data_IF_018410550103
#
_entry.id   IF_018410550103
#
_cell.length_a   1.000
_cell.length_b   1.000
_cell.length_c   1.000
_cell.angle_alpha   90.00
_cell.angle_beta   90.00
_cell.angle_gamma   90.00
#
_symmetry.space_group_name_H-M   'P 1'
#
loop_
_entity.id
_entity.type
_entity.pdbx_description
1 polymer ?
#
# COMPACT_ATOMS: atom_id res chain seq x y z
N UNK A 1 2.06 2.71 16.25
CA UNK A 1 2.53 3.69 16.20
C UNK A 1 2.09 4.24 14.76
N UNK A 2 1.85 5.31 14.56
CA UNK A 2 0.79 5.61 13.25
C UNK A 2 1.64 6.15 12.25
N UNK A 3 1.69 5.74 11.00
CA UNK A 3 2.36 5.94 9.87
C UNK A 3 2.18 6.83 8.87
N UNK A 4 2.63 8.14 8.91
CA UNK A 4 2.11 9.13 8.84
C UNK A 4 3.33 9.37 7.21
N UNK A 5 2.67 8.96 5.92
CA UNK A 5 3.22 9.06 4.58
C UNK A 5 3.41 10.59 4.10
N UNK A 6 3.37 11.45 4.85
CA UNK A 6 4.00 12.69 4.48
C UNK A 6 5.17 13.05 5.37
N UNK A 7 5.39 12.44 5.76
CA UNK A 7 6.88 12.40 7.17
C UNK A 7 7.76 11.47 6.34
N UNK A 8 7.68 11.06 4.85
CA UNK A 8 8.04 9.62 4.68
C UNK A 8 9.90 10.05 4.25
N UNK A 9 10.19 11.32 3.96
CA UNK A 9 11.20 12.18 3.19
C UNK A 9 12.66 12.58 4.67
N UNK A 10 11.45 12.89 5.86
CA UNK A 10 12.20 13.62 6.97
C UNK A 10 12.41 12.73 8.25
N UNK A 11 11.32 11.73 8.56
CA UNK A 11 11.39 11.18 9.83
C UNK A 11 11.70 9.35 9.61
N UNK A 12 13.05 9.25 10.08
CA UNK A 12 13.67 8.11 10.07
C UNK A 12 12.48 6.88 10.82
N UNK A 13 11.80 7.01 11.54
CA UNK A 13 10.51 5.95 12.58
C UNK A 13 9.90 5.68 11.41
N UNK A 14 9.43 6.70 11.05
CA UNK A 14 7.76 6.74 9.83
C UNK A 14 9.11 5.70 8.63
N UNK A 15 9.47 5.99 8.08
CA UNK A 15 10.49 4.99 7.26
C UNK A 15 10.69 3.73 7.58
N UNK A 16 10.90 3.56 8.94
CA UNK A 16 11.54 2.25 9.17
C UNK A 16 9.78 1.45 9.53
N UNK A 17 8.76 2.18 10.43
CA UNK A 17 7.62 1.67 10.31
C UNK A 17 6.83 1.46 8.82
N UNK A 18 7.30 1.99 7.72
CA UNK A 18 6.59 2.11 6.64
C UNK A 18 7.23 0.30 5.89
N UNK A 19 8.99 0.72 5.95
CA UNK A 19 9.61 -0.61 6.04
C UNK A 19 8.64 -1.98 6.15
N UNK A 20 8.52 -2.13 7.39
CA UNK A 20 8.03 -3.00 8.14
C UNK A 20 6.70 -3.93 7.25
N UNK A 21 5.58 -2.65 7.36
CA UNK A 21 4.49 -2.50 7.02
C UNK A 21 4.67 -2.92 5.57
N UNK A 22 5.19 -2.38 4.82
CA UNK A 22 5.50 -3.05 3.10
C UNK A 22 5.88 -4.46 3.26
N UNK A 23 6.75 -4.72 3.81
CA UNK A 23 7.10 -6.56 4.40
C UNK A 23 6.19 -7.37 5.10
N UNK A 24 5.10 -6.97 5.58
CA UNK A 24 4.30 -7.86 6.40
C UNK A 24 3.14 -7.94 5.75
N UNK A 25 2.43 -6.59 5.43
CA UNK A 25 1.43 -6.85 4.68
C UNK A 25 1.01 -6.41 2.87
N UNK A 26 2.22 -6.31 2.17
CA UNK A 26 1.90 -6.70 0.82
C UNK A 26 3.13 -7.19 0.36
N UNK A 27 4.18 -7.56 1.24
CA UNK A 27 5.11 -9.07 0.60
C UNK A 27 6.28 -7.86 -0.04
N UNK A 28 6.27 -6.84 0.30
CA UNK A 28 7.55 -5.93 -1.11
C UNK A 28 8.48 -5.72 -0.17
N UNK A 29 9.64 -6.51 -0.42
CA UNK A 29 10.80 -6.07 0.28
C UNK A 29 11.98 -5.01 -0.56
N UNK A 30 11.93 -4.05 0.32
CA UNK A 30 12.93 -3.26 0.56
C UNK A 30 14.16 -2.97 1.31
N UNK A 31 15.44 -3.04 0.84
CA UNK A 31 16.87 -2.72 1.53
C UNK A 31 16.50 -1.76 2.49
N UNK A 32 17.22 -1.75 3.82
CA UNK A 32 17.31 -0.09 4.42
C UNK A 32 17.78 0.84 4.11
N UNK A 33 19.08 0.78 3.45
CA UNK A 33 19.47 2.13 2.93
C UNK A 33 19.15 2.73 1.54
N UNK A 34 18.12 1.58 1.26
CA UNK A 34 17.46 2.77 -0.21
C UNK A 34 16.31 3.22 0.02
N UNK A 35 16.54 4.22 0.83
CA UNK A 35 15.49 5.48 0.78
C UNK A 35 14.70 5.80 -0.23
N UNK A 36 15.51 6.14 -1.46
CA UNK A 36 14.69 6.55 -2.35
C UNK A 36 13.71 5.43 -3.12
N UNK A 37 13.92 4.61 -2.43
CA UNK A 37 13.00 3.75 -3.14
C UNK A 37 11.76 2.83 -2.14
N UNK A 38 11.80 3.45 -0.89
CA UNK A 38 11.07 3.68 0.14
C UNK A 38 10.33 4.61 0.35
N UNK A 39 10.96 5.72 -0.53
CA UNK A 39 9.83 7.45 -0.64
C UNK A 39 9.45 6.75 -2.33
N UNK A 40 9.90 6.41 -2.88
CA UNK A 40 9.26 5.55 -4.46
C UNK A 40 7.76 4.63 -4.01
N UNK A 41 7.94 3.90 -3.17
CA UNK A 41 6.62 2.95 -2.68
C UNK A 41 6.04 3.32 -1.95
N UNK A 42 5.98 4.98 -1.14
CA UNK A 42 5.10 5.61 -0.42
C UNK A 42 4.59 6.16 -0.96
N UNK A 43 4.86 6.71 -3.00
CA UNK A 43 4.14 7.23 -3.32
C UNK A 43 2.95 6.58 -4.18
N UNK A 44 3.28 5.15 -4.13
CA UNK A 44 2.28 4.07 -4.80
C UNK A 44 1.24 2.89 -3.77
N UNK A 45 1.20 3.80 -2.49
CA UNK A 45 0.29 3.73 -1.78
C UNK A 45 -0.88 4.16 -2.37
N UNK A 46 -2.31 4.15 -2.04
CA UNK A 46 -3.68 4.40 -2.34
C UNK A 46 -4.14 4.24 -0.98
N UNK A 47 -5.12 5.29 -0.50
CA UNK A 47 -5.48 5.07 0.97
C UNK A 47 -7.06 5.47 0.91
N UNK A 48 -7.82 4.58 0.87
CA UNK A 48 -9.45 4.37 0.83
C UNK A 48 -10.36 5.00 2.01
N UNK A 49 -11.20 5.63 2.49
CA UNK A 49 -12.11 5.25 3.82
C UNK A 49 -12.88 3.81 3.76
N UNK A 50 -12.83 3.37 2.89
CA UNK A 50 -13.87 2.23 3.58
C UNK A 50 -13.75 1.25 1.47
N UNK A 51 -14.00 -0.13 2.11
CA UNK A 51 -14.17 -1.10 0.84
C UNK A 51 -14.67 -0.71 -0.16
N UNK A 52 -15.52 -0.03 0.11
CA UNK A 52 -16.37 0.05 -1.24
C UNK A 52 -15.88 1.12 -2.11
N UNK A 53 -15.03 2.41 -1.66
CA UNK A 53 -14.59 3.21 -2.25
C UNK A 53 -13.49 2.97 -2.77
N UNK A 54 -12.37 1.93 -2.17
CA UNK A 54 -11.87 1.20 -2.53
C UNK A 54 -12.04 0.74 -3.92
N UNK A 55 -13.02 -0.18 -4.33
CA UNK A 55 -13.90 -0.88 -5.19
C UNK A 55 -14.33 0.57 -6.39
N UNK A 56 -14.74 1.23 -6.00
CA UNK A 56 -15.06 2.13 -7.04
C UNK A 56 -14.39 3.07 -7.92
N UNK A 57 -12.66 3.54 -7.25
CA UNK A 57 -12.18 4.50 -7.44
C UNK A 57 -10.84 3.81 -7.17
N UNK A 58 -10.73 2.76 -7.42
CA UNK A 58 -8.82 1.76 -7.60
C UNK A 58 -9.12 1.22 -9.25
N UNK A 59 -10.35 1.25 -9.31
CA UNK A 59 -10.33 0.02 -10.74
C UNK A 59 -10.56 -1.16 -10.82
N UNK A 60 -10.26 -1.50 -9.63
CA UNK A 60 -10.19 -3.11 -9.69
C UNK A 60 -11.54 -3.74 -9.78
N UNK A 61 -12.73 -3.26 -9.40
CA UNK A 61 -14.07 -4.03 -9.58
C UNK A 61 -14.16 -4.31 -11.30
N UNK A 62 -13.49 -2.91 -11.78
CA UNK A 62 -13.90 -2.94 -13.72
C UNK A 62 -12.72 -3.85 -13.92
N UNK A 63 -11.70 -3.98 -13.40
CA UNK A 63 -10.94 -4.92 -14.21
C UNK A 63 -10.77 -6.62 -13.96
N UNK A 64 -12.11 -6.63 -12.09
CA UNK A 64 -11.67 -7.90 -11.91
C UNK A 64 -13.21 -7.89 -11.29
N UNK A 65 -14.03 -8.04 -12.11
CA UNK A 65 -15.28 -7.82 -11.46
C UNK A 65 -15.55 -9.10 -11.15
N UNK A 66 -15.13 -10.44 -11.11
CA UNK A 66 -15.26 -11.71 -10.03
C UNK A 66 -14.56 -11.77 -9.13
N UNK A 67 -13.79 -10.82 -9.27
CA UNK A 67 -12.62 -10.90 -7.85
C UNK A 67 -12.71 -9.59 -6.89
N UNK A 68 -13.81 -8.75 -6.98
CA UNK A 68 -14.32 -7.97 -5.75
C UNK A 68 -14.77 -8.50 -4.12
N UNK A 69 -14.57 -9.44 -3.73
CA UNK A 69 -15.30 -10.06 -2.55
C UNK A 69 -13.99 -9.64 -1.54
N UNK A 70 -14.12 -9.09 -0.69
CA UNK A 70 -13.56 -8.35 0.82
C UNK A 70 -12.97 -9.03 1.19
N UNK A 71 -13.23 -11.15 1.27
CA UNK A 71 -12.55 -11.94 1.72
C UNK A 71 -11.31 -12.61 0.91
N UNK A 72 -11.38 -12.35 -0.39
CA UNK A 72 -10.24 -12.38 -1.74
C UNK A 72 -9.25 -11.57 -1.32
N UNK A 73 -10.02 -10.26 -1.60
CA UNK A 73 -9.07 -8.89 -1.36
C UNK A 73 -7.94 -9.50 -0.42
N UNK A 74 -8.34 -9.43 0.48
CA UNK A 74 -7.86 -9.69 2.46
C UNK A 74 -6.52 -10.74 2.17
N UNK A 75 -7.02 -11.79 1.44
CA UNK A 75 -6.92 -13.38 1.91
C UNK A 75 -5.69 -13.19 0.79
N UNK A 76 -5.85 -12.41 -0.56
CA UNK A 76 -4.26 -12.49 -1.92
C UNK A 76 -3.79 -11.24 -1.46
N UNK A 77 -3.75 -10.44 -0.51
CA UNK A 77 -2.77 -9.15 -0.12
C UNK A 77 -2.71 -7.90 -0.79
N UNK A 78 -4.18 -7.96 -1.75
CA UNK A 78 -4.49 -7.26 -2.52
C UNK A 78 -4.30 -5.60 -2.21
N UNK A 79 -5.54 -5.53 -0.46
CA UNK A 79 -5.44 -4.26 -0.26
C UNK A 79 -5.39 -4.60 1.72
N UNK A 80 -5.49 -3.85 2.21
CA UNK A 80 -5.22 -3.86 4.05
C UNK A 80 -5.78 -2.87 4.85
N UNK A 81 -6.68 -3.54 5.90
CA UNK A 81 -6.82 -2.43 6.72
C UNK A 81 -6.05 -1.79 7.73
N UNK A 82 -5.52 -0.99 7.45
CA UNK A 82 -4.13 -0.10 8.45
C UNK A 82 -4.78 1.49 8.85
N UNK A 83 -4.40 1.62 9.72
CA UNK A 83 -5.19 2.27 10.74
C UNK A 83 -6.66 2.75 10.48
N UNK A 84 -7.47 1.63 10.31
CA UNK A 84 -9.39 2.07 10.19
C UNK A 84 -9.36 2.57 9.18
N UNK A 85 -8.37 2.22 7.84
CA UNK A 85 -8.36 3.10 6.37
C UNK A 85 -7.99 1.73 5.45
N UNK A 86 -8.46 1.69 4.31
CA UNK A 86 -8.03 0.83 3.48
C UNK A 86 -6.69 1.47 2.66
N UNK A 87 -5.68 0.52 2.57
CA UNK A 87 -4.11 0.65 1.86
C UNK A 87 -4.37 -0.12 0.94
N UNK A 88 -3.88 0.34 -0.36
CA UNK A 88 -3.57 -0.52 -1.23
C UNK A 88 -2.16 0.01 -2.41
N UNK A 89 -1.45 -1.15 -2.44
CA UNK A 89 -0.60 -0.79 -2.94
C UNK A 89 -0.13 -1.18 -4.27
N UNK A 90 -0.19 -0.37 -4.99
CA UNK A 90 0.43 -0.71 -6.29
C UNK A 90 1.65 -0.82 -7.43
N UNK A 91 1.55 -2.18 -7.16
CA UNK A 91 2.65 -2.94 -7.48
C UNK A 91 3.13 -2.37 -9.34
N UNK A 92 2.64 -2.29 -10.07
CA UNK A 92 2.18 -1.76 -11.69
C UNK A 92 3.00 -0.42 -11.18
N UNK A 93 2.33 0.61 -10.68
CA UNK A 93 3.21 1.75 -10.55
C UNK A 93 4.34 1.94 -9.88
N UNK A 94 4.95 0.86 -9.03
CA UNK A 94 6.06 0.31 -8.50
C UNK A 94 7.12 0.15 -9.33
N UNK A 95 7.08 -1.03 -10.07
CA UNK A 95 7.57 -1.44 -11.12
C UNK A 95 7.96 -0.51 -12.38
N UNK A 96 6.74 0.20 -12.55
CA UNK A 96 7.08 1.27 -14.03
C UNK A 96 7.97 2.19 -13.64
N UNK A 97 8.53 2.18 -12.13
CA UNK A 97 9.31 3.24 -11.88
C UNK A 97 10.98 3.35 -11.90
N UNK A 98 10.80 1.71 -12.67
CA UNK A 98 12.66 1.28 -12.76
C UNK A 98 13.32 1.76 -13.81
#
# INVERSE_FOLDING_TARGET
MTIDLSQIKENSMVRYGFKILLMREFDIHIKENDYNRLIAAAGCIEIYDSMEEFLEKSGWKRDNPELDEKSYLLDNHICRYIQGKVWYFSRLRYENQA
#
